data_IF_103328709042
#
_entry.id   IF_103328709042
#
_cell.length_a   1.000
_cell.length_b   1.000
_cell.length_c   1.000
_cell.angle_alpha   90.00
_cell.angle_beta   90.00
_cell.angle_gamma   90.00
#
_symmetry.space_group_name_H-M   'P 1'
#
loop_
_entity.id
_entity.type
_entity.pdbx_description
1 polymer ?
#
# COMPACT_ATOMS: atom_id res chain seq x y z
N UNK A 1 43.25 16.60 -27.19
CA UNK A 1 43.66 15.58 -28.55
C UNK A 1 43.23 15.23 -29.48
N UNK A 2 43.00 15.97 -30.94
CA UNK A 2 42.16 16.05 -31.81
C UNK A 2 41.69 14.79 -32.41
N UNK A 3 40.69 14.27 -32.94
CA UNK A 3 40.13 14.05 -34.45
C UNK A 3 38.84 13.16 -34.43
N UNK A 4 37.75 14.73 -34.81
CA UNK A 4 37.30 14.86 -36.87
C UNK A 4 36.95 13.25 -37.38
N UNK A 5 35.73 13.53 -37.11
CA UNK A 5 35.37 13.45 -39.19
C UNK A 5 33.65 13.81 -38.73
N UNK A 6 33.50 15.05 -39.68
CA UNK A 6 32.12 15.76 -39.98
C UNK A 6 31.51 15.07 -41.67
N UNK A 7 30.81 14.83 -42.14
CA UNK A 7 30.14 15.45 -43.00
C UNK A 7 28.63 15.27 -43.03
N UNK A 8 27.97 16.08 -43.47
CA UNK A 8 26.79 16.49 -44.35
C UNK A 8 25.89 16.14 -45.23
N UNK A 9 24.93 16.06 -45.49
CA UNK A 9 23.94 17.30 -45.31
C UNK A 9 22.87 16.42 -46.38
N UNK A 10 21.50 17.10 -46.27
CA UNK A 10 20.35 16.62 -47.46
C UNK A 10 18.80 16.35 -47.23
N UNK A 11 18.52 18.08 -47.38
CA UNK A 11 17.67 18.40 -47.47
C UNK A 11 16.72 18.36 -49.21
N UNK A 12 15.64 17.73 -49.07
CA UNK A 12 14.79 17.87 -50.37
C UNK A 12 12.84 18.24 -49.77
N UNK A 13 12.44 18.74 -50.05
CA UNK A 13 10.97 19.04 -50.29
C UNK A 13 10.48 18.81 -51.62
N UNK A 14 9.16 18.51 -51.28
CA UNK A 14 7.90 18.20 -53.25
C UNK A 14 6.98 17.47 -52.42
N UNK A 15 5.72 17.55 -52.91
CA UNK A 15 4.83 18.74 -52.74
C UNK A 15 3.16 17.88 -53.17
N UNK A 16 2.50 18.46 -53.20
CA UNK A 16 1.26 17.73 -53.48
C UNK A 16 0.31 17.68 -54.71
N UNK A 17 -0.23 16.73 -55.21
CA UNK A 17 -0.94 16.80 -56.06
C UNK A 17 -2.65 16.48 -55.96
N UNK A 18 -3.79 17.64 -55.61
CA UNK A 18 -5.00 17.38 -55.82
C UNK A 18 -5.51 16.77 -57.37
N UNK A 19 -6.36 15.72 -57.68
CA UNK A 19 -7.92 15.92 -58.27
C UNK A 19 -8.73 15.06 -58.59
N UNK A 20 -9.98 14.97 -59.13
CA UNK A 20 -10.99 14.69 -58.48
C UNK A 20 -12.27 13.61 -59.11
N UNK A 21 -12.98 12.96 -58.66
CA UNK A 21 -14.64 13.74 -59.36
C UNK A 21 -15.70 12.39 -59.46
N UNK A 22 -16.92 12.85 -59.63
CA UNK A 22 -18.06 12.35 -59.93
C UNK A 22 -19.28 11.28 -59.19
N UNK A 23 -20.57 12.25 -58.54
CA UNK A 23 -21.93 11.77 -58.26
C UNK A 23 -22.06 10.59 -59.62
N UNK A 24 -23.40 10.12 -59.67
CA UNK A 24 -24.73 10.11 -59.91
C UNK A 24 -25.22 9.46 -58.83
N UNK A 25 -26.58 10.02 -58.66
CA UNK A 25 -27.91 9.76 -58.56
C UNK A 25 -28.89 8.74 -59.05
N UNK A 26 -29.52 7.83 -58.10
CA UNK A 26 -30.73 6.95 -58.92
C UNK A 26 -31.97 6.89 -57.59
N UNK A 27 -32.94 7.82 -57.96
CA UNK A 27 -34.17 7.46 -57.47
C UNK A 27 -34.95 6.60 -58.33
N UNK A 28 -36.00 5.46 -57.86
CA UNK A 28 -36.95 5.32 -58.06
C UNK A 28 -37.52 4.76 -57.48
N UNK A 29 -38.81 5.40 -57.33
CA UNK A 29 -40.00 4.98 -56.18
C UNK A 29 -41.16 3.61 -56.76
N UNK A 30 -41.70 2.94 -55.90
CA UNK A 30 -43.63 2.59 -56.26
C UNK A 30 -43.72 2.02 -55.12
N UNK A 31 -44.93 2.49 -54.01
CA UNK A 31 -46.27 2.12 -54.60
C UNK A 31 -46.56 0.70 -54.48
N UNK A 32 -47.56 0.21 -53.32
CA UNK A 32 -48.40 0.13 -52.46
C UNK A 32 -48.63 -1.45 -51.91
N UNK A 33 -49.29 -1.48 -50.31
CA UNK A 33 -50.25 -1.79 -49.70
C UNK A 33 -50.48 -1.62 -48.48
N UNK A 34 -51.36 -1.10 -48.21
CA UNK A 34 -52.50 -0.89 -46.86
C UNK A 34 -52.55 -2.31 -45.70
N UNK A 35 -52.58 -2.43 -44.93
CA UNK A 35 -53.09 -3.67 -44.26
C UNK A 35 -52.56 -3.43 -42.88
N UNK A 36 -53.90 -2.68 -41.86
CA UNK A 36 -53.93 -2.79 -40.37
C UNK A 36 -53.83 -3.79 -39.76
N UNK A 37 -52.78 -3.73 -38.51
CA UNK A 37 -53.20 -3.69 -37.33
C UNK A 37 -52.84 -2.93 -36.08
N UNK A 38 -53.18 -2.27 -35.30
CA UNK A 38 -52.56 -1.25 -34.30
C UNK A 38 -52.10 -2.88 -33.16
N UNK A 39 -51.51 -2.86 -32.66
CA UNK A 39 -51.40 -2.84 -30.80
C UNK A 39 -49.97 -2.75 -30.16
N UNK A 40 -49.36 -1.35 -29.38
CA UNK A 40 -48.30 -2.09 -28.20
C UNK A 40 -46.53 -1.98 -29.26
N UNK A 41 -46.48 -0.35 -29.13
CA UNK A 41 -45.19 -0.04 -28.89
C UNK A 41 -45.32 -0.11 -27.64
N UNK A 42 -43.58 -1.14 -27.22
CA UNK A 42 -42.90 -0.92 -26.01
C UNK A 42 -41.39 -0.33 -26.20
N UNK A 43 -41.51 1.13 -26.20
CA UNK A 43 -40.44 1.83 -25.79
C UNK A 43 -39.94 1.87 -24.94
N UNK A 44 -38.39 1.72 -24.85
CA UNK A 44 -37.24 1.66 -23.76
C UNK A 44 -37.23 1.51 -22.51
N UNK A 45 -36.70 0.67 -21.95
CA UNK A 45 -35.75 0.81 -20.65
C UNK A 45 -34.44 1.19 -21.13
N UNK A 46 -33.93 1.47 -21.87
CA UNK A 46 -32.28 1.50 -21.70
C UNK A 46 -32.27 2.24 -20.09
N UNK A 47 -32.05 1.44 -19.69
CA UNK A 47 -31.42 1.88 -17.87
C UNK A 47 -30.14 2.71 -17.92
N UNK A 48 -30.60 3.82 -17.52
CA UNK A 48 -29.05 4.68 -17.36
C UNK A 48 -28.43 4.14 -16.38
N UNK A 49 -27.27 4.25 -16.59
CA UNK A 49 -26.30 4.14 -15.52
C UNK A 49 -26.60 5.20 -14.29
N UNK A 50 -26.98 4.40 -13.40
CA UNK A 50 -27.06 5.05 -11.87
C UNK A 50 -25.79 6.00 -11.72
N UNK A 51 -26.06 7.32 -11.69
CA UNK A 51 -25.19 8.19 -11.89
C UNK A 51 -23.84 7.57 -10.82
N UNK A 52 -23.32 7.14 -11.68
CA UNK A 52 -21.16 7.59 -10.95
C UNK A 52 -21.27 8.87 -10.79
N UNK A 53 -21.11 9.01 -9.33
CA UNK A 53 -19.87 10.61 -9.06
C UNK A 53 -19.55 11.05 -9.97
N UNK A 54 -19.73 12.48 -10.46
CA UNK A 54 -19.22 12.53 -11.36
C UNK A 54 -17.35 12.74 -11.83
N UNK A 55 -16.76 12.06 -10.71
CA UNK A 55 -14.98 11.75 -10.42
C UNK A 55 -15.37 10.33 -10.26
N UNK A 56 -15.93 9.73 -10.67
CA UNK A 56 -15.35 8.25 -10.59
C UNK A 56 -14.21 7.29 -11.65
N UNK A 57 -13.08 6.92 -11.26
CA UNK A 57 -12.23 6.17 -11.74
C UNK A 57 -12.60 5.28 -12.84
N UNK A 58 -12.53 5.81 -13.92
CA UNK A 58 -12.73 4.73 -15.13
C UNK A 58 -12.54 3.16 -15.07
N UNK A 59 -13.24 2.13 -15.38
CA UNK A 59 -12.81 0.79 -15.04
C UNK A 59 -12.18 0.32 -16.13
N UNK A 60 -10.83 -0.88 -16.55
CA UNK A 60 -10.24 -0.51 -17.74
C UNK A 60 -10.61 -2.20 -18.25
N UNK A 61 -10.29 -2.04 -19.42
CA UNK A 61 -10.42 -4.16 -19.94
C UNK A 61 -11.93 -4.56 -19.85
N UNK A 62 -11.54 -5.66 -19.92
CA UNK A 62 -13.03 -6.61 -19.62
C UNK A 62 -13.53 -6.16 -18.07
N UNK A 63 -13.32 -5.41 -17.50
CA UNK A 63 -13.46 -5.35 -16.00
C UNK A 63 -14.77 -3.64 -16.36
N UNK A 64 -15.11 -3.36 -17.62
CA UNK A 64 -15.74 -2.47 -17.88
C UNK A 64 -16.84 -3.42 -18.23
N UNK A 65 -17.94 -3.51 -17.08
CA UNK A 65 -19.26 -3.82 -17.22
C UNK A 65 -20.10 -3.36 -18.19
N UNK A 66 -19.73 -4.14 -19.84
CA UNK A 66 -21.07 -4.07 -20.97
C UNK A 66 -21.40 -5.53 -20.55
N UNK A 67 -20.77 -6.58 -20.05
CA UNK A 67 -21.33 -7.67 -19.85
C UNK A 67 -22.51 -8.19 -18.93
N UNK A 68 -23.41 -9.07 -19.17
CA UNK A 68 -24.78 -8.78 -18.21
C UNK A 68 -24.51 -10.21 -17.27
N UNK A 69 -24.37 -9.50 -16.35
CA UNK A 69 -24.38 -9.94 -14.38
C UNK A 69 -25.13 -11.23 -14.41
N UNK A 70 -26.17 -11.15 -15.38
CA UNK A 70 -27.41 -12.60 -15.08
C UNK A 70 -26.79 -13.72 -16.09
N UNK A 71 -25.81 -13.90 -16.61
CA UNK A 71 -25.02 -14.69 -16.87
C UNK A 71 -24.02 -15.58 -16.54
N UNK A 72 -23.66 -14.90 -15.24
CA UNK A 72 -22.74 -15.47 -14.27
C UNK A 72 -22.93 -16.25 -13.46
N UNK A 73 -22.09 -17.39 -13.56
CA UNK A 73 -22.24 -18.48 -11.96
C UNK A 73 -22.35 -18.80 -11.00
N UNK A 74 -24.81 -18.22 -10.29
CA UNK A 74 -24.95 -18.40 -9.42
C UNK A 74 -24.71 -19.15 -8.33
N UNK A 75 -23.88 -20.58 -8.46
CA UNK A 75 -23.34 -21.22 -6.94
C UNK A 75 -22.36 -20.70 -6.91
N UNK A 76 -21.15 -20.13 -7.95
CA UNK A 76 -20.02 -19.63 -7.38
C UNK A 76 -19.98 -18.67 -6.59
N UNK A 77 -21.01 -17.54 -6.86
CA UNK A 77 -21.32 -16.20 -6.36
C UNK A 77 -22.12 -16.24 -5.00
N UNK A 78 -22.80 -17.42 -4.96
CA UNK A 78 -23.86 -17.85 -3.71
C UNK A 78 -23.22 -17.37 -2.17
N UNK A 79 -22.12 -18.30 -2.12
CA UNK A 79 -21.75 -17.73 -0.65
C UNK A 79 -20.92 -16.27 -0.79
N UNK A 80 -20.79 -15.11 -1.82
CA UNK A 80 -19.79 -14.39 -1.49
C UNK A 80 -20.31 -12.86 -0.75
N UNK A 81 -19.59 -12.37 0.18
CA UNK A 81 -19.30 -11.14 0.99
C UNK A 81 -19.12 -9.93 -0.16
N UNK A 82 -20.28 -8.93 0.70
CA UNK A 82 -20.33 -7.62 -0.52
C UNK A 82 -18.58 -7.40 -1.02
N UNK A 83 -18.87 -6.84 -2.11
CA UNK A 83 -17.14 -6.57 -2.62
C UNK A 83 -16.47 -5.33 -1.97
N UNK A 84 -15.23 -5.60 -1.38
CA UNK A 84 -14.85 -4.51 -1.15
C UNK A 84 -14.07 -3.66 -1.98
N UNK A 85 -13.66 -2.32 -2.00
CA UNK A 85 -12.68 -1.49 -2.57
C UNK A 85 -11.97 -1.31 -2.50
N UNK A 86 -10.25 -1.86 -3.05
CA UNK A 86 -9.32 -1.63 -2.81
C UNK A 86 -8.08 -0.89 -3.21
N UNK A 87 -7.93 0.02 -2.59
CA UNK A 87 -7.01 1.08 -3.60
C UNK A 87 -5.38 0.84 -2.99
N UNK A 88 -4.95 1.14 -4.15
CA UNK A 88 -3.19 0.90 -4.51
C UNK A 88 -2.62 1.71 -4.64
N UNK A 89 -2.01 2.35 -4.18
CA UNK A 89 -0.62 3.54 -4.75
C UNK A 89 0.70 2.99 -4.97
N UNK A 90 1.26 3.51 -6.07
CA UNK A 90 2.64 3.21 -6.37
C UNK A 90 2.08 1.67 -7.57
N UNK A 91 1.11 1.82 -7.75
CA UNK A 91 0.62 0.59 -8.34
C UNK A 91 1.53 -0.17 -9.23
N UNK A 92 2.03 0.35 -10.32
CA UNK A 92 2.91 -0.13 -10.93
C UNK A 92 4.72 -0.52 -10.99
N UNK A 93 4.91 -0.44 -9.69
CA UNK A 93 5.87 -1.04 -8.84
C UNK A 93 5.99 -2.16 -8.57
N UNK A 94 7.66 -2.78 -8.22
CA UNK A 94 8.09 -4.11 -7.82
C UNK A 94 6.86 -4.82 -6.46
N UNK A 95 6.83 -3.91 -5.59
CA UNK A 95 5.62 -4.84 -4.26
C UNK A 95 4.65 -4.54 -5.20
N UNK A 96 3.89 -3.92 -5.61
CA UNK A 96 2.51 -4.25 -5.95
C UNK A 96 2.40 -4.91 -7.12
N UNK A 97 3.44 -5.22 -7.87
CA UNK A 97 3.20 -6.29 -8.66
C UNK A 97 3.28 -7.87 -8.33
N UNK A 98 3.48 -8.14 -6.55
CA UNK A 98 3.23 -9.17 -6.52
C UNK A 98 1.85 -9.09 -5.26
N UNK A 99 1.70 -8.09 -4.74
CA UNK A 99 0.46 -7.77 -3.54
C UNK A 99 -0.96 -7.82 -5.00
N UNK A 100 -0.80 -7.15 -5.65
CA UNK A 100 -2.26 -7.76 -6.36
C UNK A 100 -2.61 -8.73 -7.07
N UNK A 101 -2.12 -9.59 -7.51
CA UNK A 101 -2.10 -11.05 -7.73
C UNK A 101 -2.31 -11.84 -6.42
N UNK A 102 -1.58 -11.63 -5.23
CA UNK A 102 -2.11 -12.35 -3.73
C UNK A 102 -3.54 -11.46 -3.69
N UNK A 103 -4.06 -10.07 -3.58
CA UNK A 103 -5.16 -9.71 -3.46
C UNK A 103 -6.57 -10.54 -4.10
N UNK A 104 -6.17 -10.36 -5.82
CA UNK A 104 -7.32 -10.86 -6.70
C UNK A 104 -7.24 -12.10 -6.73
N UNK A 105 -5.90 -13.18 -5.91
CA UNK A 105 -6.48 -14.42 -6.15
C UNK A 105 -7.47 -15.37 -4.71
N UNK A 106 -7.63 -13.93 -3.93
CA UNK A 106 -8.35 -14.04 -2.09
C UNK A 106 -7.53 -14.73 -1.50
N UNK A 107 -6.05 -14.68 -1.38
CA UNK A 107 -5.23 -15.23 -0.75
C UNK A 107 -4.94 -14.04 0.80
N UNK A 108 -5.43 -12.88 0.37
CA UNK A 108 -5.75 -11.90 1.57
C UNK A 108 -6.47 -11.94 2.22
N UNK A 109 -7.66 -11.56 1.86
CA UNK A 109 -9.32 -11.57 2.06
C UNK A 109 -9.98 -12.70 2.23
N UNK A 110 -9.79 -13.93 1.77
CA UNK A 110 -10.46 -15.07 1.79
C UNK A 110 -11.08 -15.12 0.60
N UNK A 111 -11.51 -16.73 0.58
CA UNK A 111 -12.14 -17.07 -0.74
C UNK A 111 -13.34 -16.68 -1.53
N UNK A 112 -14.21 -16.22 -0.50
CA UNK A 112 -15.31 -15.56 -0.69
C UNK A 112 -15.44 -13.93 -0.40
N UNK A 113 -14.53 -13.45 -0.71
CA UNK A 113 -14.40 -11.85 -0.45
C UNK A 113 -14.38 -11.59 -1.79
N UNK A 114 -14.99 -11.12 -2.78
CA UNK A 114 -14.49 -10.18 -3.87
C UNK A 114 -14.18 -9.55 -3.31
N UNK A 115 -13.22 -7.97 -4.17
CA UNK A 115 -12.75 -7.21 -4.70
C UNK A 115 -12.48 -6.29 -5.76
N UNK A 116 -12.49 -5.21 -5.65
CA UNK A 116 -12.36 -4.10 -6.81
C UNK A 116 -10.80 -3.49 -6.44
N UNK A 117 -9.90 -3.56 -7.52
CA UNK A 117 -8.82 -2.80 -7.35
C UNK A 117 -8.81 -1.27 -8.19
N UNK A 118 -8.18 -0.55 -7.51
CA UNK A 118 -8.44 1.25 -7.90
C UNK A 118 -6.87 1.48 -8.11
N UNK A 119 -6.10 1.31 -8.93
CA UNK A 119 -4.99 1.41 -8.77
C UNK A 119 -4.34 3.01 -9.12
N UNK A 120 -3.80 3.44 -8.19
CA UNK A 120 -2.89 4.82 -8.73
C UNK A 120 -1.47 4.70 -8.56
N UNK A 121 -1.12 5.41 -9.77
CA UNK A 121 0.08 5.46 -10.56
C UNK A 121 0.30 6.87 -10.79
N UNK A 122 0.88 7.01 -11.35
CA UNK A 122 1.85 8.43 -11.66
C UNK A 122 2.03 8.61 -12.69
N UNK A 123 1.70 10.13 -13.85
CA UNK A 123 2.26 10.33 -15.23
C UNK A 123 3.40 9.72 -15.76
N UNK A 124 4.14 9.39 -15.45
CA UNK A 124 5.55 9.01 -15.91
C UNK A 124 5.04 7.53 -15.79
N UNK A 125 4.57 6.67 -15.07
CA UNK A 125 4.35 4.97 -15.41
C UNK A 125 2.94 4.80 -15.64
N UNK A 126 2.22 5.31 -16.19
CA UNK A 126 1.25 5.17 -16.83
C UNK A 126 1.01 3.71 -17.99
N UNK A 127 1.96 4.01 -18.75
CA UNK A 127 1.58 2.79 -19.18
C UNK A 127 2.73 1.34 -18.49
N UNK A 128 3.23 1.65 -17.85
CA UNK A 128 3.40 0.63 -16.88
C UNK A 128 2.34 0.52 -15.97
N UNK A 129 1.41 0.95 -15.72
CA UNK A 129 0.07 0.69 -14.73
C UNK A 129 -0.96 0.43 -16.02
N UNK A 130 -0.68 0.49 -16.55
CA UNK A 130 -1.83 -0.28 -18.17
C UNK A 130 -1.45 -1.78 -18.36
N UNK A 131 0.00 -1.75 -18.80
CA UNK A 131 0.74 -3.22 -18.74
C UNK A 131 0.18 -4.33 -17.05
N UNK A 132 0.51 -3.80 -15.71
CA UNK A 132 -0.25 -4.85 -14.44
C UNK A 132 -1.75 -4.81 -14.72
N UNK A 133 -2.58 -3.87 -15.51
CA UNK A 133 -3.83 -4.44 -15.52
C UNK A 133 -4.26 -5.20 -16.61
N UNK A 134 -3.37 -4.87 -17.72
CA UNK A 134 -3.43 -6.03 -18.68
C UNK A 134 -2.94 -7.48 -17.96
N UNK A 135 -2.18 -7.75 -17.00
CA UNK A 135 -2.02 -9.03 -16.84
C UNK A 135 -2.65 -9.70 -15.61
N UNK A 136 -3.59 -8.23 -15.35
CA UNK A 136 -4.70 -8.71 -13.94
C UNK A 136 -5.99 -9.15 -14.85
N UNK A 137 -6.43 -8.59 -16.20
CA UNK A 137 -7.52 -9.30 -17.16
C UNK A 137 -7.35 -10.58 -17.54
N UNK A 138 -5.51 -10.85 -17.78
CA UNK A 138 -5.06 -12.14 -18.15
C UNK A 138 -5.32 -13.10 -17.30
N UNK A 139 -5.33 -12.88 -16.02
CA UNK A 139 -5.38 -13.45 -14.68
C UNK A 139 -6.45 -14.69 -14.80
N UNK A 140 -7.57 -14.05 -15.33
CA UNK A 140 -9.07 -14.85 -15.25
C UNK A 140 -9.38 -15.13 -13.10
N UNK A 141 -8.79 -14.19 -12.49
CA UNK A 141 -9.35 -14.12 -11.05
C UNK A 141 -10.94 -13.76 -11.10
N UNK A 142 -11.39 -14.61 -10.50
CA UNK A 142 -13.30 -14.63 -10.83
C UNK A 142 -13.32 -13.63 -9.21
N UNK A 143 -12.41 -13.77 -8.20
CA UNK A 143 -12.62 -12.47 -7.25
C UNK A 143 -12.40 -11.11 -7.90
N UNK A 144 -11.37 -11.30 -8.48
CA UNK A 144 -11.21 -9.79 -9.18
C UNK A 144 -12.49 -9.31 -9.93
N UNK A 145 -13.21 -8.78 -9.22
CA UNK A 145 -14.51 -7.99 -10.07
C UNK A 145 -14.42 -7.00 -10.91
N UNK A 146 -13.65 -5.62 -10.62
CA UNK A 146 -13.50 -4.20 -10.89
C UNK A 146 -11.75 -3.91 -10.85
N UNK A 147 -11.30 -3.43 -11.80
CA UNK A 147 -9.84 -2.93 -11.89
C UNK A 147 -10.16 -1.19 -12.88
N UNK A 148 -9.62 -0.49 -11.86
CA UNK A 148 -10.07 0.94 -12.75
C UNK A 148 -8.38 1.26 -11.90
N UNK A 149 -7.69 2.38 -13.23
CA UNK A 149 -6.38 2.55 -13.35
C UNK A 149 -6.39 4.64 -13.47
N UNK A 150 -5.51 4.65 -12.58
CA UNK A 150 -5.39 6.57 -12.77
C UNK A 150 -4.62 7.06 -12.01
N UNK A 151 -4.35 8.52 -12.23
CA UNK A 151 -3.27 9.50 -11.55
C UNK A 151 -3.69 10.54 -10.40
N UNK A 152 -4.81 10.82 -10.24
CA UNK A 152 -6.01 11.63 -9.72
C UNK A 152 -6.16 10.72 -8.52
N UNK A 153 -5.74 10.99 -7.30
CA UNK A 153 -5.80 10.08 -5.97
C UNK A 153 -7.48 10.53 -5.11
N UNK A 154 -8.02 11.73 -6.03
CA UNK A 154 -9.65 11.81 -5.53
C UNK A 154 -10.38 11.20 -6.28
N UNK A 155 -10.12 10.69 -7.62
CA UNK A 155 -11.20 9.52 -8.36
C UNK A 155 -10.89 7.77 -7.64
N UNK A 156 -9.17 8.01 -7.69
CA UNK A 156 -8.61 6.53 -6.98
C UNK A 156 -9.40 6.10 -6.13
N UNK A 157 -9.22 6.81 -5.00
CA UNK A 157 -9.93 6.91 -3.77
C UNK A 157 -11.01 7.08 -3.59
N UNK A 158 -12.05 7.03 -4.00
CA UNK A 158 -13.38 6.97 -4.27
C UNK A 158 -14.12 5.81 -4.13
N UNK A 159 -14.80 5.92 -2.59
CA UNK A 159 -15.00 4.85 -1.94
C UNK A 159 -14.22 3.51 -1.69
N UNK A 160 -12.94 3.95 -1.40
CA UNK A 160 -11.88 2.77 -1.12
C UNK A 160 -12.50 2.11 0.65
N UNK A 161 -12.57 0.96 0.72
CA UNK A 161 -12.60 0.66 2.11
C UNK A 161 -11.24 0.21 2.27
N UNK A 162 -10.41 -0.11 1.74
CA UNK A 162 -8.59 0.12 1.68
C UNK A 162 -7.82 0.77 1.14
N UNK A 163 -6.66 1.93 1.72
CA UNK A 163 -5.77 1.92 0.97
C UNK A 163 -4.45 1.55 1.02
N UNK A 164 -3.82 0.68 0.33
CA UNK A 164 -2.32 0.54 0.73
C UNK A 164 -1.25 1.01 -0.27
N UNK A 165 -0.66 2.32 0.56
CA UNK A 165 -0.37 3.62 0.03
C UNK A 165 1.19 3.10 0.14
N UNK A 166 2.15 2.21 -1.03
CA UNK A 166 3.15 1.51 -1.47
C UNK A 166 3.77 2.96 -2.21
N UNK A 167 3.11 3.46 -3.09
CA UNK A 167 4.16 4.67 -3.44
C UNK A 167 4.39 5.59 -3.11
N UNK A 168 6.07 5.47 -2.87
CA UNK A 168 6.77 6.51 -2.65
C UNK A 168 7.86 6.79 -3.84
N UNK A 169 8.33 7.82 -3.28
CA UNK A 169 9.78 8.96 -4.17
C UNK A 169 10.56 7.95 -3.11
N UNK A 170 11.36 7.03 -4.02
CA UNK A 170 13.04 6.20 -3.86
C UNK A 170 13.70 7.54 -3.33
N UNK A 171 14.62 7.06 -2.82
CA UNK A 171 16.03 7.82 -2.14
C UNK A 171 16.92 8.14 -2.87
N UNK A 172 16.91 9.26 -3.68
CA UNK A 172 18.30 9.07 -4.83
C UNK A 172 19.46 9.46 -4.15
N UNK A 173 20.95 9.27 -5.17
CA UNK A 173 22.08 9.29 -4.81
C UNK A 173 22.37 10.76 -4.08
N UNK A 174 23.11 10.74 -2.99
CA UNK A 174 23.20 11.98 -1.80
C UNK A 174 22.11 13.07 -1.63
N UNK A 175 20.78 11.94 -1.75
CA UNK A 175 19.85 12.82 -1.03
C UNK A 175 19.79 12.76 0.49
N UNK A 176 19.82 14.09 0.97
CA UNK A 176 19.05 14.14 2.94
C UNK A 176 18.23 13.26 3.05
N UNK A 177 18.47 13.25 4.14
CA UNK A 177 17.16 12.61 5.01
C UNK A 177 16.09 13.11 5.08
N UNK A 178 16.42 14.58 5.23
CA UNK A 178 15.02 15.57 5.50
C UNK A 178 14.62 15.95 4.07
N UNK A 179 15.17 15.46 3.21
CA UNK A 179 14.21 16.26 1.46
C UNK A 179 13.55 15.18 1.24
N UNK A 180 13.75 13.66 2.00
CA UNK A 180 13.16 12.56 1.19
C UNK A 180 12.01 12.82 1.88
N UNK A 181 12.34 12.90 3.42
CA UNK A 181 11.04 13.19 4.27
C UNK A 181 10.20 14.62 3.93
N UNK A 182 10.38 15.58 3.30
CA UNK A 182 9.73 16.02 2.97
C UNK A 182 9.00 15.96 1.50
N UNK A 183 9.64 15.80 0.88
CA UNK A 183 9.47 15.23 -0.69
C UNK A 183 8.18 13.82 -0.54
N UNK A 184 8.28 13.27 0.24
CA UNK A 184 7.47 12.18 0.14
C UNK A 184 6.51 12.68 1.30
N UNK A 185 6.48 13.64 2.16
CA UNK A 185 5.34 14.42 3.03
C UNK A 185 4.66 15.02 2.29
N UNK A 186 4.88 15.62 1.19
CA UNK A 186 3.90 16.28 0.03
C UNK A 186 2.77 15.25 -0.78
N UNK A 187 3.66 14.26 -0.72
CA UNK A 187 2.70 13.19 -1.87
C UNK A 187 1.84 12.33 -0.31
N UNK A 188 2.21 12.19 0.60
CA UNK A 188 0.82 11.95 1.60
C UNK A 188 -0.09 12.47 2.01
N UNK A 189 0.52 14.12 2.38
CA UNK A 189 0.01 15.07 2.52
C UNK A 189 -1.69 15.12 1.59
N UNK A 190 -0.99 15.26 0.30
CA UNK A 190 -2.46 15.22 -1.01
C UNK A 190 -3.25 13.94 -0.82
N UNK A 191 -2.50 12.84 -0.92
CA UNK A 191 -3.30 11.59 -0.57
C UNK A 191 -4.07 11.36 0.51
N UNK A 192 -3.56 12.00 1.74
CA UNK A 192 -4.06 12.24 3.00
C UNK A 192 -5.90 13.13 2.79
N UNK A 193 -5.71 13.82 2.21
CA UNK A 193 -7.24 14.66 1.91
C UNK A 193 -7.44 14.26 0.87
N UNK A 194 -7.43 13.64 0.16
CA UNK A 194 -8.21 12.89 -1.20
C UNK A 194 -8.73 11.49 -0.78
N UNK A 195 -7.97 10.67 0.47
CA UNK A 195 -8.87 9.94 1.09
C UNK A 195 -10.10 10.95 2.15
N UNK A 196 -9.57 11.96 2.74
CA UNK A 196 -10.68 12.14 3.57
C UNK A 196 -11.85 12.90 2.78
N UNK A 197 -11.76 13.09 2.09
CA UNK A 197 -12.98 13.73 1.24
C UNK A 197 -13.80 12.42 -0.12
N UNK A 198 -13.18 11.66 -0.09
CA UNK A 198 -13.55 10.41 -1.35
C UNK A 198 -13.67 9.48 -0.69
N UNK A 199 -12.74 8.79 0.72
CA UNK A 199 -12.97 7.25 0.95
C UNK A 199 -14.32 7.22 1.81
N UNK A 200 -14.22 5.58 1.71
CA UNK A 200 -14.92 5.16 2.86
C UNK A 200 -15.09 5.46 4.36
N UNK A 201 -15.98 5.84 5.18
CA UNK A 201 -15.75 6.76 6.42
C UNK A 201 -14.71 6.01 7.14
N UNK A 202 -14.83 4.79 7.34
CA UNK A 202 -14.13 3.42 7.49
C UNK A 202 -12.86 2.71 6.78
N UNK A 203 -12.41 3.21 5.71
CA UNK A 203 -11.65 3.01 5.42
C UNK A 203 -10.04 3.01 6.01
N UNK A 204 -9.64 1.85 5.71
CA UNK A 204 -8.30 1.02 6.43
C UNK A 204 -6.91 1.84 5.85
N UNK A 205 -5.98 2.20 6.11
CA UNK A 205 -4.95 2.78 5.23
C UNK A 205 -3.76 2.00 6.01
N UNK A 206 -2.93 1.45 5.21
CA UNK A 206 -2.02 0.54 5.08
C UNK A 206 -1.17 1.11 4.53
N UNK A 207 0.38 2.07 5.08
CA UNK A 207 1.29 2.94 4.39
C UNK A 207 2.48 1.77 4.46
N UNK A 208 3.24 1.93 3.21
CA UNK A 208 4.84 1.32 2.83
C UNK A 208 5.35 2.16 2.84
N UNK A 209 4.99 3.44 1.77
CA UNK A 209 5.66 4.05 1.18
C UNK A 209 6.87 4.84 2.38
N UNK A 210 8.01 4.48 2.68
CA UNK A 210 9.23 5.71 3.52
C UNK A 210 8.93 6.95 3.02
N UNK A 211 9.60 7.62 4.42
CA UNK A 211 9.51 6.91 6.09
C UNK A 211 8.27 6.44 6.02
N UNK A 212 7.33 5.44 6.55
CA UNK A 212 6.03 5.25 6.60
C UNK A 212 5.42 5.67 7.47
N UNK A 213 5.81 5.45 9.29
CA UNK A 213 5.66 6.02 10.09
C UNK A 213 5.02 7.67 9.84
N UNK A 214 6.36 7.78 9.36
CA UNK A 214 5.77 9.81 9.08
C UNK A 214 4.74 10.34 8.19
N UNK A 215 4.88 9.26 7.06
CA UNK A 215 4.16 8.98 6.10
C UNK A 215 2.55 8.75 6.56
N UNK A 216 2.52 8.15 7.34
CA UNK A 216 1.30 7.81 7.60
C UNK A 216 0.70 8.46 8.63
N UNK A 217 1.66 8.89 9.67
CA UNK A 217 1.08 10.45 10.48
C UNK A 217 0.72 11.77 9.52
N UNK A 218 1.26 12.03 8.83
CA UNK A 218 1.26 13.35 7.88
C UNK A 218 -0.02 12.76 7.22
N UNK A 219 -0.79 11.83 6.81
CA UNK A 219 -1.94 10.75 6.04
C UNK A 219 -2.73 11.24 6.98
N UNK A 220 -2.61 10.78 8.10
CA UNK A 220 -3.80 10.95 9.25
C UNK A 220 -4.27 12.41 9.81
N UNK A 221 -3.28 12.65 9.92
CA UNK A 221 -3.10 14.62 10.39
C UNK A 221 -4.00 14.99 8.99
N UNK A 222 -4.14 14.56 7.83
CA UNK A 222 -4.76 15.36 6.66
C UNK A 222 -5.94 14.58 6.40
N UNK A 223 -6.41 13.84 7.34
CA UNK A 223 -8.06 13.47 6.99
C UNK A 223 -8.57 13.06 8.30
N UNK A 224 -9.28 14.13 8.79
CA UNK A 224 -9.67 14.77 10.15
C UNK A 224 -10.92 13.85 9.87
N UNK A 225 -11.79 13.48 9.12
CA UNK A 225 -12.74 12.32 8.96
C UNK A 225 -13.01 11.15 9.09
N UNK A 226 -11.59 10.46 8.44
CA UNK A 226 -11.26 9.61 8.96
C UNK A 226 -10.81 8.82 10.34
N UNK A 227 -11.25 7.75 10.82
CA UNK A 227 -10.50 7.30 12.34
C UNK A 227 -9.04 7.57 12.30
N UNK A 228 -8.22 8.52 13.14
CA UNK A 228 -6.90 8.17 13.17
C UNK A 228 -6.51 6.56 13.53
N UNK A 229 -6.85 5.83 14.02
CA UNK A 229 -6.65 4.68 14.23
C UNK A 229 -6.62 3.75 13.13
N UNK A 230 -7.01 3.93 12.04
CA UNK A 230 -7.35 3.55 10.64
C UNK A 230 -5.98 3.24 9.84
N UNK A 231 -4.87 4.40 10.45
CA UNK A 231 -3.25 4.71 9.67
C UNK A 231 -2.16 3.56 9.92
N UNK A 232 -2.38 2.71 9.55
CA UNK A 232 -1.07 1.45 9.90
C UNK A 232 -0.15 2.20 9.54
N UNK A 233 0.82 1.94 9.72
CA UNK A 233 2.36 1.88 9.28
C UNK A 233 3.14 0.23 9.22
N UNK A 234 3.52 0.12 7.66
CA UNK A 234 3.79 -1.42 7.90
C UNK A 234 5.04 -1.78 8.87
N UNK A 235 5.32 -2.23 10.21
CA UNK A 235 6.47 -2.51 10.41
C UNK A 235 6.25 -4.29 10.65
N UNK A 236 5.29 -5.29 9.61
CA UNK A 236 5.19 -6.66 9.60
C UNK A 236 5.91 -7.29 8.87
N UNK A 237 7.31 -6.76 7.78
CA UNK A 237 8.35 -7.16 7.50
C UNK A 237 9.72 -7.04 8.28
N UNK A 238 9.41 -6.32 9.11
CA UNK A 238 10.79 -6.40 10.45
C UNK A 238 10.38 -7.57 11.22
N UNK A 239 8.80 -7.50 11.41
CA UNK A 239 8.46 -8.50 12.69
C UNK A 239 8.99 -10.08 11.72
N UNK A 240 8.69 -10.05 10.51
CA UNK A 240 8.65 -10.96 9.99
C UNK A 240 10.30 -11.54 9.61
N UNK A 241 10.72 -11.10 9.53
CA UNK A 241 12.04 -10.70 9.79
C UNK A 241 13.30 -11.28 11.24
N UNK A 242 12.56 -10.63 12.40
CA UNK A 242 12.75 -10.96 13.49
C UNK A 242 12.42 -11.93 13.60
N UNK A 243 10.91 -12.85 13.55
CA UNK A 243 10.87 -14.26 13.90
C UNK A 243 11.35 -15.12 13.33
N UNK A 244 12.14 -15.28 11.74
CA UNK A 244 13.23 -15.78 10.80
C UNK A 244 14.51 -15.96 11.47
N UNK A 245 15.05 -14.93 12.18
CA UNK A 245 16.75 -14.89 12.85
C UNK A 245 16.41 -15.44 14.61
N UNK A 246 15.33 -15.34 14.94
CA UNK A 246 14.96 -15.78 16.23
C UNK A 246 15.26 -17.54 16.28
N UNK A 247 14.13 -18.00 15.24
CA UNK A 247 14.10 -19.14 14.76
C UNK A 247 15.66 -19.79 14.58
N UNK A 248 16.09 -19.10 13.46
CA UNK A 248 17.79 -19.71 12.79
C UNK A 248 18.14 -19.78 14.13
N UNK A 249 18.30 -19.25 15.27
CA UNK A 249 19.68 -19.37 16.70
C UNK A 249 19.02 -19.89 17.24
N UNK A 250 17.70 -20.24 16.85
CA UNK A 250 17.34 -21.48 18.04
C UNK A 250 17.63 -22.70 17.52
N UNK A 251 17.49 -22.70 16.06
CA UNK A 251 17.55 -23.86 15.32
C UNK A 251 16.23 -25.02 15.58
N UNK A 252 14.90 -23.79 15.02
CA UNK A 252 13.59 -23.78 15.13
C UNK A 252 13.34 -23.62 14.21
N UNK A 253 12.32 -23.90 13.35
CA UNK A 253 11.27 -24.01 12.10
C UNK A 253 10.53 -22.14 13.02
N UNK A 254 10.27 -21.41 12.28
CA UNK A 254 9.89 -20.24 12.52
C UNK A 254 8.36 -20.16 12.88
N UNK A 255 7.46 -21.32 12.19
CA UNK A 255 6.07 -21.42 13.07
C UNK A 255 5.96 -21.74 14.65
N UNK A 256 7.54 -22.10 15.15
CA UNK A 256 7.85 -21.95 16.70
C UNK A 256 7.96 -20.66 17.49
N UNK A 257 7.93 -19.69 16.50
CA UNK A 257 8.29 -18.18 17.27
C UNK A 257 7.12 -17.36 17.71
N UNK A 258 6.78 -16.97 18.27
CA UNK A 258 5.04 -16.36 18.43
C UNK A 258 5.36 -14.81 19.48
N UNK A 259 4.49 -14.22 19.84
CA UNK A 259 4.82 -12.85 20.50
C UNK A 259 5.73 -11.66 20.51
N UNK A 260 6.23 -12.18 19.06
CA UNK A 260 7.17 -11.32 18.45
C UNK A 260 6.80 -9.69 18.46
N UNK A 261 7.26 -8.41 18.48
CA UNK A 261 7.01 -7.17 18.39
C UNK A 261 8.02 -6.48 18.00
N UNK A 262 7.90 -5.52 17.01
CA UNK A 262 8.90 -4.35 16.68
C UNK A 262 8.18 -3.24 17.07
N UNK A 263 8.73 -2.53 18.05
CA UNK A 263 8.51 -1.39 18.76
C UNK A 263 9.18 -0.01 17.42
N UNK A 264 8.48 0.99 17.87
CA UNK A 264 9.24 2.23 17.57
C UNK A 264 8.97 2.78 15.56
N UNK A 265 10.16 3.48 15.15
CA UNK A 265 10.10 3.69 13.72
C UNK A 265 10.42 2.12 12.84
N UNK A 266 10.04 3.19 12.07
CA UNK A 266 10.80 1.45 10.82
C UNK A 266 12.05 2.27 9.98
N UNK A 267 12.97 2.34 10.95
CA UNK A 267 14.36 2.70 10.46
C UNK A 267 14.95 1.80 11.50
N UNK A 268 16.33 2.17 11.19
CA UNK A 268 17.90 1.81 12.10
C UNK A 268 17.34 1.87 13.49
N UNK A 269 16.53 2.53 13.96
CA UNK A 269 15.87 2.80 15.85
C UNK A 269 15.01 1.83 16.18
N UNK A 270 14.49 1.11 14.86
CA UNK A 270 13.66 0.33 15.29
C UNK A 270 13.57 -0.77 16.47
N UNK A 271 13.03 -1.52 17.00
CA UNK A 271 13.00 -2.55 18.44
C UNK A 271 12.63 -3.47 18.84
N UNK A 272 13.28 -4.37 17.72
CA UNK A 272 12.82 -5.96 17.77
C UNK A 272 12.98 -6.68 18.99
N UNK A 273 11.57 -6.49 19.73
CA UNK A 273 11.47 -7.33 21.14
C UNK A 273 12.09 -8.94 21.65
N UNK A 274 12.84 -8.94 21.85
CA UNK A 274 13.34 -10.30 22.18
C UNK A 274 12.43 -11.04 23.70
N UNK A 275 12.78 -9.61 24.77
CA UNK A 275 12.14 -10.22 25.92
C UNK A 275 10.85 -10.67 26.00
N UNK A 276 10.08 -10.17 25.45
CA UNK A 276 8.38 -10.99 25.43
C UNK A 276 8.00 -11.52 24.18
N UNK A 277 9.06 -11.92 23.35
CA UNK A 277 9.43 -12.99 22.27
C UNK A 277 9.08 -14.54 22.59
N UNK A 278 8.40 -15.67 22.11
CA UNK A 278 8.31 -16.90 22.70
C UNK A 278 9.05 -17.81 21.38
N UNK A 279 9.65 -19.08 21.75
CA UNK A 279 9.78 -20.10 21.00
C UNK A 279 9.57 -21.17 21.29
N UNK A 280 8.47 -21.99 20.71
CA UNK A 280 7.66 -23.20 21.21
C UNK A 280 7.13 -22.82 22.52
N UNK A 281 6.35 -21.75 22.64
CA UNK A 281 5.59 -21.45 24.23
C UNK A 281 6.22 -20.56 25.54
N UNK A 282 8.07 -21.50 25.21
CA UNK A 282 8.65 -20.39 25.99
C UNK A 282 9.15 -19.28 26.18
N UNK A 283 9.58 -18.48 26.99
CA UNK A 283 10.05 -16.87 26.87
C UNK A 283 11.52 -17.42 25.58
N UNK A 284 11.50 -16.50 24.72
CA UNK A 284 12.62 -16.60 23.60
C UNK A 284 14.22 -15.95 24.86
N UNK A 285 14.51 -16.17 25.67
CA UNK A 285 15.74 -16.10 26.69
C UNK A 285 15.85 -17.10 27.20
N UNK A 286 14.69 -18.14 27.46
CA UNK A 286 15.06 -19.50 27.86
C UNK A 286 15.47 -20.40 27.19
N UNK A 287 14.90 -20.20 25.65
CA UNK A 287 15.84 -21.01 24.66
C UNK A 287 16.92 -20.94 24.42
N UNK A 288 17.09 -19.43 23.64
CA UNK A 288 18.33 -18.60 23.41
C UNK A 288 18.86 -18.06 24.53
N UNK A 289 20.14 -19.22 24.79
CA UNK A 289 21.08 -18.35 26.10
C UNK A 289 21.94 -17.71 25.87
N UNK A 290 21.98 -16.84 25.02
CA UNK A 290 23.17 -16.02 24.70
C UNK A 290 22.64 -14.56 24.85
N UNK A 291 22.24 -14.09 26.05
CA UNK A 291 21.95 -12.23 26.04
C UNK A 291 23.00 -11.32 25.37
N UNK A 292 23.77 -11.98 25.05
CA UNK A 292 25.26 -10.84 24.34
C UNK A 292 24.36 -11.04 22.63
N UNK A 293 24.21 -12.04 22.20
CA UNK A 293 23.64 -11.74 20.85
C UNK A 293 22.43 -11.10 20.55
N UNK A 294 21.60 -11.40 21.57
CA UNK A 294 20.23 -10.82 21.73
C UNK A 294 20.54 -8.94 21.26
N UNK A 295 21.29 -8.00 22.79
CA UNK A 295 21.33 -6.82 22.48
C UNK A 295 22.33 -6.56 21.75
N UNK A 296 23.15 -7.29 21.02
CA UNK A 296 24.52 -6.61 19.73
C UNK A 296 24.35 -7.02 18.51
N UNK A 297 23.39 -8.05 18.27
CA UNK A 297 23.38 -8.91 17.22
C UNK A 297 22.31 -9.07 16.35
N UNK A 298 20.83 -9.42 17.44
CA UNK A 298 19.75 -10.02 16.96
C UNK A 298 19.38 -8.45 16.14
N UNK A 299 18.94 -7.09 16.55
CA UNK A 299 18.52 -5.98 16.52
C UNK A 299 19.24 -5.76 15.09
N UNK A 300 20.50 -5.07 14.84
CA UNK A 300 21.10 -4.67 14.02
C UNK A 300 21.10 -6.00 12.81
N UNK A 301 20.93 -7.60 12.85
CA UNK A 301 20.37 -8.53 12.17
C UNK A 301 19.48 -7.87 11.30
N UNK A 302 18.42 -7.86 12.00
CA UNK A 302 16.79 -7.36 11.36
C UNK A 302 17.01 -6.41 10.51
N UNK A 303 17.48 -5.26 11.26
CA UNK A 303 18.00 -3.74 10.32
C UNK A 303 18.73 -4.31 9.36
N UNK A 304 19.37 -4.75 9.17
CA UNK A 304 20.18 -5.09 7.85
C UNK A 304 20.24 -6.06 7.38
N UNK A 305 18.97 -6.49 7.25
CA UNK A 305 18.49 -8.01 6.65
C UNK A 305 17.98 -7.21 4.68
N UNK A 306 17.81 -6.19 5.19
CA UNK A 306 17.23 -5.42 3.15
C UNK A 306 18.37 -5.47 2.74
N UNK A 307 19.93 -4.67 3.26
CA UNK A 307 20.78 -4.70 2.70
C UNK A 307 21.54 -5.93 2.33
N UNK A 308 21.30 -6.76 2.88
CA UNK A 308 22.16 -8.43 3.11
C UNK A 308 21.40 -8.84 1.87
N UNK A 309 20.09 -8.45 1.59
CA UNK A 309 19.54 -9.15 0.57
C UNK A 309 19.87 -8.19 -0.80
N UNK A 310 19.82 -7.12 -0.71
CA UNK A 310 20.20 -6.50 -2.08
C UNK A 310 21.35 -6.98 -2.32
N UNK A 311 22.55 -7.02 -1.60
CA UNK A 311 24.05 -7.56 -2.14
C UNK A 311 23.86 -9.11 -2.56
N UNK A 312 22.75 -9.79 -2.23
CA UNK A 312 23.02 -11.35 -3.08
C UNK A 312 22.11 -10.76 -4.22
N UNK A 313 20.71 -10.57 -4.70
CA UNK A 313 19.87 -10.43 -5.04
C UNK A 313 19.64 -9.03 -6.07
N UNK A 314 20.66 -8.47 -6.19
CA UNK A 314 20.60 -6.86 -6.75
C UNK A 314 19.46 -6.00 -6.62
N UNK A 315 18.32 -6.52 -6.38
CA UNK A 315 17.27 -5.56 -6.20
C UNK A 315 16.75 -5.50 -4.96
N UNK A 316 15.64 -4.83 -4.65
CA UNK A 316 14.39 -5.19 -3.44
C UNK A 316 13.85 -5.74 -2.83
N UNK A 317 13.51 -5.77 -1.79
CA UNK A 317 13.06 -7.18 -1.11
C UNK A 317 11.22 -7.63 -1.57
N UNK A 318 11.24 -7.14 -2.87
CA UNK A 318 9.91 -6.68 -2.97
C UNK A 318 8.76 -7.86 -2.89
N UNK A 319 8.95 -8.95 -3.31
CA UNK A 319 8.11 -9.79 -2.53
C UNK A 319 8.06 -10.30 -1.25
N UNK A 320 8.72 -10.25 -1.07
CA UNK A 320 9.02 -10.35 0.80
C UNK A 320 7.88 -9.34 1.14
N UNK A 321 8.16 -7.74 1.07
CA UNK A 321 7.26 -6.81 1.56
C UNK A 321 5.93 -7.00 0.95
N UNK A 322 5.31 -7.77 -0.33
CA UNK A 322 4.32 -8.20 -0.65
C UNK A 322 3.45 -8.69 0.34
N UNK A 323 4.19 -9.77 0.64
CA UNK A 323 4.04 -11.09 1.91
C UNK A 323 3.21 -10.60 2.78
N UNK A 324 4.40 -9.22 3.27
CA UNK A 324 4.21 -8.38 4.92
C UNK A 324 2.95 -7.48 4.69
N UNK A 325 2.70 -7.24 3.46
CA UNK A 325 1.63 -6.07 3.55
C UNK A 325 0.12 -7.27 3.79
N UNK A 326 0.07 -8.23 2.87
CA UNK A 326 -0.89 -9.11 3.03
C UNK A 326 -0.96 -9.92 4.03
N UNK A 327 0.38 -10.26 5.34
CA UNK A 327 -0.03 -10.24 6.64
C UNK A 327 -0.56 -9.81 7.76
N UNK A 328 0.45 -8.37 7.21
CA UNK A 328 -0.82 -6.88 8.18
C UNK A 328 -2.41 -7.47 7.63
N UNK A 329 -2.96 -6.48 7.07
CA UNK A 329 -4.39 -6.97 6.75
C UNK A 329 -4.85 -8.09 7.29
N UNK A 330 -4.02 -9.75 6.66
CA UNK A 330 -4.79 -10.62 7.31
C UNK A 330 -4.65 -10.39 8.73
N UNK A 331 -4.14 -9.77 9.65
CA UNK A 331 -4.20 -9.83 11.11
C UNK A 331 -4.99 -8.50 11.54
N UNK A 332 -4.94 -8.04 10.44
CA UNK A 332 -6.90 -7.01 10.75
C UNK A 332 -7.93 -7.52 10.63
N UNK A 333 -8.37 -8.91 9.63
CA UNK A 333 -9.60 -9.47 9.37
C UNK A 333 -9.68 -10.65 9.91
N UNK A 334 -8.38 -11.37 10.68
CA UNK A 334 -8.89 -12.44 11.52
C UNK A 334 -8.41 -12.64 12.79
N UNK A 335 -9.25 -13.15 13.90
CA UNK A 335 -8.34 -13.10 15.07
C UNK A 335 -7.26 -13.52 15.29
N UNK A 336 -6.38 -12.70 16.56
CA UNK A 336 -5.44 -12.93 16.46
C UNK A 336 -5.33 -13.88 17.99
N UNK A 337 -4.13 -15.13 17.65
CA UNK A 337 -4.17 -16.14 18.03
C UNK A 337 -4.34 -15.57 19.79
N UNK A 338 -4.64 -16.52 20.81
CA UNK A 338 -4.63 -16.19 22.23
C UNK A 338 -3.06 -16.03 22.55
N UNK A 339 -2.79 -15.12 23.43
CA UNK A 339 -1.32 -14.32 23.94
C UNK A 339 -0.44 -14.39 23.20
N UNK A 340 -0.65 -14.24 21.31
CA UNK A 340 0.22 -14.03 20.31
C UNK A 340 0.01 -11.84 20.24
N UNK A 341 0.69 -11.54 18.80
CA UNK A 341 -0.01 -10.04 18.41
C UNK A 341 0.83 -10.13 17.10
N UNK A 342 0.40 -9.10 16.72
CA UNK A 342 1.30 -8.08 15.48
C UNK A 342 1.80 -7.14 16.12
N UNK A 343 2.75 -6.58 14.87
CA UNK A 343 3.08 -5.24 15.09
C UNK A 343 3.01 -4.72 14.06
N UNK A 344 2.44 -3.04 14.35
CA UNK A 344 1.76 -2.33 13.06
C UNK A 344 2.06 -0.88 14.02
N UNK A 345 3.12 0.13 13.06
CA UNK A 345 2.62 1.49 12.99
C UNK A 345 1.48 2.18 13.54
N UNK A 346 1.01 2.43 14.47
CA UNK A 346 -0.16 2.95 15.02
C UNK A 346 -0.40 4.63 15.14
N UNK A 347 -1.21 5.20 15.63
CA UNK A 347 -1.59 6.38 16.19
C UNK A 347 -1.36 6.02 17.84
N UNK A 348 -0.55 6.72 18.72
CA UNK A 348 0.21 6.36 19.68
C UNK A 348 -0.48 7.21 21.29
N UNK A 349 -2.07 7.95 20.58
CA UNK A 349 -2.88 8.64 21.14
C UNK A 349 -3.95 7.98 22.31
N UNK A 350 -3.11 8.06 23.11
CA UNK A 350 -3.56 6.69 24.66
C UNK A 350 -2.81 5.60 24.97
N UNK A 351 -2.10 5.44 24.37
CA UNK A 351 -1.17 4.06 24.60
C UNK A 351 -0.51 4.22 26.14
N UNK A 352 -0.74 3.04 26.52
CA UNK A 352 -0.01 2.85 28.10
C UNK A 352 1.30 2.48 28.75
N UNK A 353 1.87 2.62 26.89
CA UNK A 353 3.35 2.41 27.43
C UNK A 353 4.28 3.93 27.59
N UNK A 354 3.53 5.15 28.01
CA UNK A 354 4.08 6.60 28.19
C UNK A 354 4.80 6.96 26.78
N UNK A 355 4.68 6.45 25.48
CA UNK A 355 5.03 6.82 24.16
C UNK A 355 4.32 8.42 24.08
N UNK A 356 4.89 9.30 23.80
CA UNK A 356 4.41 10.92 23.24
C UNK A 356 3.29 10.77 22.33
N UNK A 357 2.01 10.90 22.75
CA UNK A 357 0.87 11.68 21.81
C UNK A 357 1.18 12.04 20.45
N UNK A 358 0.18 12.09 19.43
CA UNK A 358 0.33 12.56 18.03
C UNK A 358 2.03 12.05 17.48
N UNK A 359 1.87 10.40 17.55
CA UNK A 359 2.93 9.81 16.84
C UNK A 359 2.50 9.01 15.82
N UNK A 360 2.86 8.04 14.65
CA UNK A 360 2.70 6.92 14.51
C UNK A 360 3.87 6.51 14.64
N UNK A 361 3.91 4.84 15.85
CA UNK A 361 4.55 4.82 16.36
C UNK A 361 4.38 2.95 16.44
N UNK A 362 5.27 1.81 16.11
CA UNK A 362 5.16 0.48 15.63
C UNK A 362 4.41 -0.01 17.47
N UNK A 363 3.94 -0.47 17.66
CA UNK A 363 3.17 -0.86 19.05
C UNK A 363 2.86 -2.81 18.56
N UNK A 364 2.91 -4.14 19.83
CA UNK A 364 2.49 -5.07 19.66
C UNK A 364 0.39 -4.82 19.98
N UNK A 365 0.30 -5.00 18.84
CA UNK A 365 -1.21 -5.07 18.75
C UNK A 365 -2.00 -6.37 18.69
N UNK A 366 -3.51 -6.60 18.92
CA UNK A 366 -4.20 -7.83 18.65
C UNK A 366 -5.36 -7.02 18.07
N UNK A 367 -5.89 -7.89 17.14
CA UNK A 367 -7.47 -8.04 16.50
C UNK A 367 -8.37 -9.00 16.60
N UNK A 368 -9.33 -8.78 16.79
CA UNK A 368 -10.61 -9.57 17.14
C UNK A 368 -11.22 -10.33 15.40
N UNK A 369 -9.95 -9.51 14.33
CA UNK A 369 -10.64 -9.54 13.04
C UNK A 369 -11.78 -9.43 12.32
N UNK A 370 -12.37 -8.19 12.88
CA UNK A 370 -13.15 -6.83 12.76
C UNK A 370 -12.75 -5.50 11.75
N UNK A 371 -11.02 -5.74 11.42
CA UNK A 371 -10.38 -4.40 10.63
C UNK A 371 -10.05 -3.48 11.73
N UNK A 372 -10.55 -4.17 12.62
CA UNK A 372 -10.07 -2.86 14.15
C UNK A 372 -8.43 -3.95 15.05
N UNK A 373 -7.97 -3.00 16.11
CA UNK A 373 -6.94 -3.62 16.84
C UNK A 373 -7.34 -2.64 18.15
N UNK A 374 -6.45 -3.39 19.31
CA UNK A 374 -5.97 -3.03 20.59
C UNK A 374 -4.31 -3.23 20.57
N UNK A 375 -4.06 -2.09 21.71
CA UNK A 375 -2.37 -2.00 22.27
C UNK A 375 -2.44 -3.34 23.02
N UNK A 376 -1.21 -4.01 22.70
CA UNK A 376 -1.54 -4.95 24.00
C UNK A 376 -0.71 -3.87 25.15
N UNK A 377 -1.56 -4.76 26.21
CA UNK A 377 -1.10 -3.97 27.01
C UNK A 377 -0.19 -4.85 28.55
N UNK A 378 0.20 -6.01 27.98
CA UNK A 378 0.92 -7.00 29.03
C UNK A 378 2.37 -7.43 28.36
N UNK A 379 2.72 -6.71 27.96
CA UNK A 379 4.09 -6.74 27.59
C UNK A 379 5.17 -5.42 28.82
N UNK A 380 6.24 -6.36 29.17
CA UNK A 380 7.06 -6.48 30.14
C UNK A 380 8.10 -5.57 29.36
N UNK A 381 8.47 -4.61 29.84
CA UNK A 381 9.17 -3.01 29.54
C UNK A 381 10.60 -3.37 31.19
N UNK A 382 11.69 -3.71 30.43
CA UNK A 382 12.67 -3.69 30.94
C UNK A 382 13.68 -2.18 30.56
N UNK A 383 14.56 -2.05 31.43
CA UNK A 383 15.64 -1.02 31.34
C UNK A 383 16.50 -1.02 29.62
N UNK A 384 16.50 -1.89 29.69
CA UNK A 384 17.26 -2.32 27.77
C UNK A 384 16.42 -1.89 26.87
N UNK A 385 14.56 -2.25 26.57
CA UNK A 385 13.84 -2.07 26.17
C UNK A 385 13.13 -0.63 26.06
N UNK A 386 13.13 -0.05 27.70
CA UNK A 386 12.93 1.26 27.78
C UNK A 386 13.88 2.30 27.02
N UNK A 387 15.11 1.94 27.22
CA UNK A 387 15.94 3.27 26.74
C UNK A 387 15.80 3.14 25.15
N UNK A 388 15.78 1.84 24.19
CA UNK A 388 15.84 1.85 22.83
C UNK A 388 14.79 2.12 22.08
N UNK A 389 13.44 1.91 23.20
CA UNK A 389 11.99 2.85 22.54
C UNK A 389 12.14 3.95 22.92
N UNK A 390 13.06 4.44 24.10
CA UNK A 390 13.31 6.29 24.02
C UNK A 390 13.60 6.61 23.06
N UNK A 391 15.11 5.82 21.90
CA UNK A 391 15.47 6.76 21.61
C UNK A 391 14.93 6.20 19.84
N UNK A 392 14.04 5.14 19.34
CA UNK A 392 13.06 5.37 18.79
C UNK A 392 11.69 6.49 18.53
N UNK A 393 11.57 6.48 19.44
CA UNK A 393 10.19 7.80 20.02
C UNK A 393 10.91 9.17 19.52
N UNK A 394 12.65 9.57 19.97
CA UNK A 394 13.25 11.03 19.77
C UNK A 394 13.70 11.11 18.47
N UNK A 395 13.63 9.64 17.78
CA UNK A 395 14.09 9.70 16.12
C UNK A 395 12.16 10.04 15.57
N UNK A 396 11.04 9.77 15.84
CA UNK A 396 10.30 10.11 15.47
C UNK A 396 9.50 11.54 15.93
N UNK A 397 9.90 12.11 16.65
CA UNK A 397 9.46 13.28 17.04
C UNK A 397 9.75 14.62 16.18
N UNK A 398 11.56 13.87 16.06
CA UNK A 398 12.49 15.05 15.54
C UNK A 398 11.64 15.29 14.12
N UNK A 399 11.17 13.73 13.19
CA UNK A 399 10.51 13.45 11.97
C UNK A 399 9.39 14.47 11.91
N UNK A 400 8.75 14.51 12.89
CA UNK A 400 7.20 14.54 13.11
C UNK A 400 7.13 16.28 12.83
N UNK A 401 8.25 16.98 13.90
CA UNK A 401 8.71 18.34 13.92
C UNK A 401 9.48 19.00 12.62
N UNK A 402 10.08 18.11 11.47
CA UNK A 402 10.42 18.59 10.45
C UNK A 402 9.83 18.81 9.42
N UNK A 403 8.11 18.05 9.53
CA UNK A 403 6.90 17.96 8.86
C UNK A 403 5.43 18.84 9.56
N UNK A 404 5.96 19.78 10.43
CA UNK A 404 5.24 20.52 10.89
C UNK A 404 4.36 21.51 10.02
N UNK A 405 4.60 21.92 8.80
CA UNK A 405 4.43 22.50 7.96
C UNK A 405 3.05 21.82 6.96
N UNK A 406 3.49 20.34 6.66
CA UNK A 406 2.36 19.47 6.48
C UNK A 406 1.50 19.52 7.26
N UNK A 407 1.26 19.31 8.43
CA UNK A 407 0.22 19.16 9.08
C UNK A 407 -0.47 20.27 9.79
N UNK A 408 -0.27 21.35 9.82
CA UNK A 408 -1.24 22.69 10.11
C UNK A 408 -0.22 22.72 11.24
N UNK A 409 0.69 22.54 12.14
CA UNK A 409 1.25 22.95 13.40
C UNK A 409 2.40 23.96 12.90
N UNK A 410 2.28 24.81 13.53
CA UNK A 410 2.49 26.52 13.90
C UNK A 410 4.72 25.72 14.67
N UNK A 411 5.70 26.70 14.14
CA UNK A 411 6.73 25.94 15.33
C UNK A 411 7.73 25.06 15.16
N UNK A 412 6.80 23.85 14.26
CA UNK A 412 8.34 22.72 13.99
C UNK A 412 9.44 23.30 13.92
N UNK A 413 10.89 22.85 14.43
CA UNK A 413 12.22 23.21 13.32
C UNK A 413 12.62 21.79 13.39
N UNK A 414 13.22 21.80 11.79
CA UNK A 414 13.47 20.68 11.38
C UNK A 414 15.43 20.04 12.47
N UNK A 415 15.21 19.55 12.80
CA UNK A 415 16.76 19.01 13.71
C UNK A 415 17.16 17.70 12.93
N UNK A 416 16.54 17.64 11.40
CA UNK A 416 17.17 16.67 10.58
C UNK A 416 18.97 17.15 9.71
N UNK A 417 19.74 17.44 9.88
CA UNK A 417 20.25 17.87 9.23
C UNK A 417 21.82 16.64 8.36
N UNK A 418 22.40 17.63 7.82
CA UNK A 418 23.23 16.51 7.19
C UNK A 418 24.39 15.75 8.39
N UNK A 419 24.50 16.64 9.56
CA UNK A 419 25.67 15.72 10.72
C UNK A 419 24.55 14.75 11.47
N UNK A 420 23.11 14.78 11.40
CA UNK A 420 22.31 13.66 11.81
C UNK A 420 22.37 12.15 11.51
N UNK A 421 22.90 11.31 12.27
CA UNK A 421 23.04 9.55 11.67
C UNK A 421 21.72 8.90 10.69
N UNK A 422 21.99 8.57 9.55
CA UNK A 422 21.18 8.20 8.39
C UNK A 422 20.81 6.94 9.24
N UNK A 423 19.16 7.17 8.86
CA UNK A 423 18.75 5.60 9.99
C UNK A 423 17.73 4.99 8.90
N UNK A 424 17.68 5.15 7.73
CA UNK A 424 17.08 4.23 6.53
C UNK A 424 17.62 3.01 6.65
N UNK A 425 16.75 2.20 6.86
CA UNK A 425 16.64 0.70 6.67
C UNK A 425 17.94 0.64 5.17
N UNK A 426 18.78 -0.46 5.46
CA UNK A 426 19.58 -0.32 4.36
C UNK A 426 18.59 -1.73 3.11
N UNK A 427 18.16 -1.21 1.75
CA UNK A 427 17.74 -2.35 1.36
C UNK A 427 16.47 -2.00 0.77
N UNK A 428 15.44 -0.49 1.15
CA UNK A 428 14.89 -0.04 0.85
C UNK A 428 14.77 1.05 -0.19
N UNK A 429 15.68 1.04 -0.96
CA UNK A 429 15.97 2.41 -1.78
C UNK A 429 14.60 2.17 -2.56
#
# INVERSE_FOLDING_TARGET
MQLNLQKNVGLAQKQATVTPAFNVRGNVARKVQAGSNAAARRASSVVRAVDAPEKAAKQFGVFRLSYDVNNEDKEMMKNWKKTINVAVTGASGMIANHLLFMLASGEVYGKDQPIALQLLGSERSYEALEGVAMELEDSLYPLLREVSIGIDPYEIFAGADWALMVGAQPRGPGMERSDLIQKNGQIFQTQGRALNEVADRNCKVVVVGNPCCTNAFIAMENAPNLPRKNFHALTRLDENRAKSQLAMKAGKFYTSVSRVAVWGNHSTTQVPDFLNAKIGGLPAMNVIRDNQWFKDQFTPKVAMRGGALIKKWGRSSAASTAVSVADSIRSLITPTPPGDCFSSGVCSDGNLYGIQEGLNFSFPCRSKGDGDYEICNDFIIDDWLRMKIKAAEEELIQERDCVSHLIGREGGACAIGPNTPDTSVPGEK
#
